data_IF_404428211247
#
_entry.id   IF_404428211247
#
_cell.length_a   1.000
_cell.length_b   1.000
_cell.length_c   1.000
_cell.angle_alpha   90.00
_cell.angle_beta   90.00
_cell.angle_gamma   90.00
#
_symmetry.space_group_name_H-M   'P 1'
#
loop_
_entity.id
_entity.type
_entity.pdbx_description
1 polymer ?
#
# COMPACT_ATOMS: atom_id res chain seq x y z
N UNK A 1 17.92 -33.54 -9.27
CA UNK A 1 17.09 -34.63 -9.95
C UNK A 1 15.86 -34.22 -10.36
N UNK A 2 15.91 -34.20 -11.91
CA UNK A 2 14.72 -34.38 -12.64
C UNK A 2 14.37 -35.53 -13.00
N UNK A 3 12.88 -36.11 -12.92
CA UNK A 3 12.14 -37.14 -13.34
C UNK A 3 12.80 -37.33 -14.83
N UNK A 4 12.84 -38.49 -15.23
CA UNK A 4 13.09 -38.55 -16.78
C UNK A 4 11.62 -38.41 -17.36
N UNK A 5 11.06 -38.02 -18.82
CA UNK A 5 10.47 -37.75 -19.64
C UNK A 5 9.31 -39.00 -19.59
N UNK A 6 8.48 -38.71 -19.79
CA UNK A 6 6.77 -39.87 -19.94
C UNK A 6 6.57 -39.55 -21.04
N UNK A 7 6.07 -40.58 -22.02
CA UNK A 7 5.87 -40.17 -23.59
C UNK A 7 6.27 -39.55 -24.42
N UNK A 8 7.68 -38.98 -24.26
CA UNK A 8 8.44 -37.38 -24.56
C UNK A 8 7.88 -36.10 -24.30
N UNK A 9 7.03 -36.65 -23.09
CA UNK A 9 6.54 -35.16 -22.01
C UNK A 9 7.16 -35.13 -20.82
N UNK A 10 7.49 -34.04 -20.25
CA UNK A 10 7.31 -33.77 -18.67
C UNK A 10 6.31 -34.42 -17.84
N UNK A 11 6.83 -34.95 -16.77
CA UNK A 11 6.24 -35.68 -16.06
C UNK A 11 4.98 -34.69 -15.76
N UNK A 12 5.43 -33.10 -15.52
CA UNK A 12 3.81 -32.00 -15.02
C UNK A 12 3.33 -31.67 -16.43
N UNK A 13 3.63 -32.12 -17.50
CA UNK A 13 3.03 -31.84 -18.54
C UNK A 13 2.07 -32.65 -19.24
N UNK A 14 2.10 -33.95 -18.37
CA UNK A 14 1.65 -35.29 -18.90
C UNK A 14 -0.09 -34.97 -18.35
N UNK A 15 -0.93 -35.09 -19.97
CA UNK A 15 -2.28 -34.79 -20.06
C UNK A 15 -2.52 -35.78 -18.69
N UNK A 16 -2.74 -36.55 -18.53
CA UNK A 16 -3.53 -37.70 -17.07
C UNK A 16 -3.03 -37.26 -16.03
N UNK A 17 -1.92 -36.31 -15.74
CA UNK A 17 -1.25 -35.98 -14.16
C UNK A 17 -1.90 -34.59 -14.31
N UNK A 18 -1.93 -33.71 -15.47
CA UNK A 18 -2.93 -32.46 -15.63
C UNK A 18 -4.14 -32.48 -15.49
N UNK A 19 -4.88 -33.34 -15.90
CA UNK A 19 -6.47 -34.00 -15.79
C UNK A 19 -6.54 -34.01 -14.16
N UNK A 20 -5.41 -35.27 -13.30
CA UNK A 20 -5.96 -36.03 -12.05
C UNK A 20 -5.74 -34.71 -11.02
N UNK A 21 -4.54 -33.46 -11.24
CA UNK A 21 -4.22 -32.65 -10.45
C UNK A 21 -5.53 -31.63 -10.66
N UNK A 22 -6.25 -31.46 -11.67
CA UNK A 22 -7.29 -30.70 -11.76
C UNK A 22 -8.26 -31.43 -11.52
N UNK A 23 -8.49 -32.68 -11.23
CA UNK A 23 -9.55 -33.03 -10.70
C UNK A 23 -9.38 -32.64 -8.62
N UNK A 24 -8.01 -32.87 -8.48
CA UNK A 24 -8.09 -32.87 -7.00
C UNK A 24 -8.32 -31.44 -6.97
N UNK A 25 -7.67 -30.37 -7.56
CA UNK A 25 -8.29 -29.30 -7.54
C UNK A 25 -9.71 -28.84 -6.82
N UNK A 26 -10.49 -29.20 -8.43
CA UNK A 26 -12.01 -29.43 -8.60
C UNK A 26 -12.40 -29.71 -7.00
N UNK A 27 -12.47 -31.21 -6.35
CA UNK A 27 -12.76 -31.70 -5.65
C UNK A 27 -12.40 -31.09 -3.93
N UNK A 28 -11.41 -30.41 -3.94
CA UNK A 28 -11.19 -29.36 -2.61
C UNK A 28 -10.29 -28.14 -3.30
N UNK A 29 -11.33 -27.56 -3.98
CA UNK A 29 -10.91 -26.42 -4.01
C UNK A 29 -10.57 -25.56 -2.72
N UNK A 30 -9.22 -24.33 -2.89
CA UNK A 30 -9.04 -23.95 -1.80
C UNK A 30 -9.68 -22.65 -1.30
N UNK A 31 -10.17 -23.35 0.06
CA UNK A 31 -10.44 -22.31 0.94
C UNK A 31 -10.36 -20.57 0.91
N UNK A 32 -11.28 -19.69 0.87
CA UNK A 32 -10.72 -18.50 1.47
C UNK A 32 -10.47 -18.31 2.89
N UNK A 33 -8.80 -17.59 3.10
CA UNK A 33 -8.14 -17.80 4.01
C UNK A 33 -9.06 -17.08 5.01
N UNK A 34 -9.61 -15.76 4.76
CA UNK A 34 -10.35 -14.88 5.73
C UNK A 34 -12.14 -15.04 5.10
N UNK A 35 -13.05 -15.14 6.20
CA UNK A 35 -14.30 -15.42 5.62
C UNK A 35 -14.90 -14.16 5.96
N UNK A 36 -14.43 -13.09 6.36
CA UNK A 36 -14.47 -11.75 6.82
C UNK A 36 -13.63 -10.75 6.34
N UNK A 37 -14.23 -9.56 5.76
CA UNK A 37 -12.94 -8.27 5.70
C UNK A 37 -12.82 -7.80 6.81
N UNK A 38 -12.03 -7.19 7.58
CA UNK A 38 -12.57 -5.86 8.57
C UNK A 38 -12.92 -4.70 7.75
N UNK A 39 -13.31 -3.42 8.63
CA UNK A 39 -14.10 -2.66 8.40
C UNK A 39 -13.09 -1.44 8.56
N UNK A 40 -12.50 -0.86 7.34
CA UNK A 40 -11.37 0.43 7.16
C UNK A 40 -11.99 1.14 8.14
N UNK A 41 -13.18 1.84 8.34
CA UNK A 41 -13.47 2.71 9.00
C UNK A 41 -13.34 2.77 10.56
N UNK A 42 -13.09 1.53 10.99
CA UNK A 42 -12.40 1.57 12.36
C UNK A 42 -11.22 2.11 12.63
N UNK A 43 -10.14 1.61 11.39
CA UNK A 43 -8.86 2.20 11.58
C UNK A 43 -8.84 4.47 11.12
N UNK A 44 -9.83 4.33 10.33
CA UNK A 44 -9.75 5.43 10.07
C UNK A 44 -10.25 6.38 10.98
N UNK A 45 -11.14 6.33 11.91
CA UNK A 45 -11.30 6.58 13.04
C UNK A 45 -10.52 6.95 14.21
N UNK A 46 -9.72 5.74 14.33
CA UNK A 46 -8.67 5.61 15.26
C UNK A 46 -7.44 6.58 14.84
N UNK A 47 -7.51 6.78 13.40
CA UNK A 47 -6.35 7.88 13.29
C UNK A 47 -6.64 8.87 13.34
N UNK A 48 -8.20 9.30 13.26
CA UNK A 48 -8.65 10.59 13.27
C UNK A 48 -8.31 11.15 14.82
N UNK A 49 -8.65 10.88 15.82
CA UNK A 49 -8.64 10.35 17.05
C UNK A 49 -7.47 11.07 17.90
N UNK A 50 -6.28 10.43 16.77
CA UNK A 50 -5.11 10.82 17.09
C UNK A 50 -4.22 12.27 16.95
N UNK A 51 -5.44 13.17 16.29
CA UNK A 51 -4.90 14.41 15.97
C UNK A 51 -3.69 14.59 14.97
N UNK A 52 -3.27 15.93 14.45
CA UNK A 52 -2.30 16.21 13.37
C UNK A 52 -1.28 15.92 13.40
N UNK A 53 -0.32 15.30 12.33
CA UNK A 53 0.43 14.34 12.15
C UNK A 53 2.03 15.35 12.33
N UNK A 54 2.34 16.58 12.59
CA UNK A 54 3.29 16.92 13.33
C UNK A 54 3.10 16.80 14.68
N UNK A 55 2.22 16.69 15.66
CA UNK A 55 2.40 16.29 17.10
C UNK A 55 2.64 14.93 17.34
N UNK A 56 2.79 14.33 16.23
CA UNK A 56 2.74 12.41 16.52
C UNK A 56 4.49 12.42 16.96
N UNK A 57 4.55 11.48 17.76
CA UNK A 57 5.76 10.55 18.44
C UNK A 57 6.21 9.84 16.55
N UNK A 58 7.06 9.79 16.52
CA UNK A 58 7.93 8.69 15.17
C UNK A 58 7.47 7.53 15.06
N UNK A 59 7.55 6.78 16.04
CA UNK A 59 6.21 5.71 16.24
C UNK A 59 4.95 5.43 15.70
N UNK A 60 4.35 6.35 15.88
CA UNK A 60 2.71 6.34 16.17
C UNK A 60 2.57 7.31 14.45
N UNK A 61 3.39 8.20 13.87
CA UNK A 61 3.21 8.63 12.76
C UNK A 61 3.96 7.48 11.90
N UNK A 62 4.89 6.57 11.71
CA UNK A 62 5.67 5.68 10.98
C UNK A 62 4.46 4.62 10.92
N UNK A 63 4.13 4.47 11.97
CA UNK A 63 2.35 3.19 12.09
C UNK A 63 0.96 3.32 11.16
N UNK A 64 1.33 4.76 11.93
CA UNK A 64 -0.14 5.30 10.68
C UNK A 64 -0.01 5.35 9.04
N UNK A 65 1.33 6.21 8.80
CA UNK A 65 1.83 6.13 7.83
C UNK A 65 1.81 4.89 6.75
N UNK A 66 2.13 3.72 7.42
CA UNK A 66 2.26 2.32 6.91
C UNK A 66 0.91 1.80 6.52
N UNK A 67 0.43 2.26 7.53
CA UNK A 67 -1.20 1.84 7.09
C UNK A 67 -1.92 2.40 6.67
N UNK A 68 -2.00 3.65 6.08
CA UNK A 68 -2.88 4.47 4.89
C UNK A 68 -2.57 4.48 3.98
N UNK A 69 -0.81 4.20 3.75
CA UNK A 69 -0.06 4.02 2.58
C UNK A 69 -0.60 2.53 2.20
N UNK A 70 -0.62 1.65 2.60
CA UNK A 70 -0.96 0.19 2.64
C UNK A 70 -2.85 0.45 1.64
N UNK A 71 -3.36 1.12 2.52
CA UNK A 71 -4.62 1.24 2.09
C UNK A 71 -4.77 2.08 0.59
N UNK A 72 -4.09 3.24 0.54
CA UNK A 72 -4.34 3.96 -0.98
C UNK A 72 -3.42 3.07 -1.82
N UNK A 73 -2.36 2.64 -2.02
CA UNK A 73 -1.92 2.11 -2.95
C UNK A 73 -2.17 0.57 -2.94
N UNK A 74 -2.43 -0.39 -1.95
CA UNK A 74 -3.00 -1.57 -2.51
C UNK A 74 -1.56 -2.47 -2.53
N UNK A 75 -0.92 -2.24 -2.41
CA UNK A 75 0.62 -2.51 -2.16
C UNK A 75 1.17 -3.78 -1.26
N UNK A 76 2.21 -4.97 -1.58
CA UNK A 76 2.55 -5.94 -0.54
C UNK A 76 3.62 -5.35 0.62
N UNK A 77 3.24 -5.67 1.60
CA UNK A 77 4.62 -5.34 2.77
C UNK A 77 6.25 -4.78 2.32
N UNK A 78 6.57 -5.68 1.43
CA UNK A 78 7.70 -5.98 0.62
C UNK A 78 7.72 -4.65 -0.46
N UNK A 79 6.92 -4.07 -1.10
CA UNK A 79 6.83 -2.79 -2.09
C UNK A 79 7.15 -2.07 -1.49
N UNK A 80 5.97 -1.54 -0.27
CA UNK A 80 6.07 -0.63 0.72
C UNK A 80 7.25 0.06 1.46
N UNK A 81 8.09 -1.29 1.94
CA UNK A 81 9.43 -1.48 2.39
C UNK A 81 10.27 -0.67 1.51
N UNK A 82 10.16 -1.23 0.28
CA UNK A 82 11.03 -0.82 -1.08
C UNK A 82 10.81 0.47 -1.62
N UNK A 83 10.36 1.36 -0.85
CA UNK A 83 10.25 2.67 -1.37
C UNK A 83 11.54 3.61 -1.38
N UNK A 84 12.01 4.69 -2.73
CA UNK A 84 13.26 4.94 -2.13
C UNK A 84 12.73 6.38 -1.67
N UNK A 85 13.81 7.81 -0.99
CA UNK A 85 13.37 8.37 -0.38
C UNK A 85 13.64 9.66 -1.89
N UNK A 86 14.52 8.94 -2.80
CA UNK A 86 15.25 9.83 -4.15
C UNK A 86 13.68 9.62 -5.23
N UNK A 87 13.30 8.60 -5.07
CA UNK A 87 12.04 8.07 -6.03
C UNK A 87 10.65 9.00 -5.72
N UNK A 88 10.75 9.75 -4.50
CA UNK A 88 9.03 10.50 -4.21
C UNK A 88 9.61 11.97 -5.08
N UNK A 89 8.18 12.49 -5.29
CA UNK A 89 8.03 13.60 -5.98
C UNK A 89 6.74 14.06 -5.61
N UNK A 90 7.05 15.20 -4.79
CA UNK A 90 5.75 16.01 -4.24
C UNK A 90 4.80 17.02 -5.19
N UNK A 91 4.13 16.77 -4.95
CA UNK A 91 2.90 18.22 -6.00
C UNK A 91 2.32 19.00 -4.70
N UNK A 92 1.51 20.27 -5.03
CA UNK A 92 0.68 20.71 -4.55
C UNK A 92 -0.74 19.66 -4.85
N UNK A 93 -1.01 19.40 -5.15
CA UNK A 93 -2.02 17.77 -5.74
C UNK A 93 -2.12 16.85 -5.52
N UNK A 94 -0.80 16.07 -5.73
CA UNK A 94 -0.73 14.86 -5.47
C UNK A 94 0.97 14.84 -5.23
N UNK A 95 1.59 12.97 -5.24
CA UNK A 95 2.94 13.20 -4.92
C UNK A 95 2.63 11.34 -5.82
N UNK A 96 4.04 11.57 -7.05
CA UNK A 96 4.34 10.46 -7.50
C UNK A 96 5.53 9.59 -7.03
N UNK A 97 5.54 8.50 -7.35
CA UNK A 97 6.47 7.22 -6.86
C UNK A 97 6.90 6.74 -7.65
N UNK A 98 7.97 6.11 -7.57
CA UNK A 98 8.35 4.41 -8.24
C UNK A 98 9.02 3.41 -7.17
N UNK A 99 8.23 2.47 -7.19
CA UNK A 99 9.32 1.06 -6.71
C UNK A 99 10.73 0.77 -7.34
N UNK A 100 12.23 0.44 -6.39
CA UNK A 100 12.78 0.35 -6.46
C UNK A 100 13.63 -0.98 -7.03
N UNK A 101 12.30 -1.74 -6.99
CA UNK A 101 12.92 -3.26 -6.65
C UNK A 101 11.35 -3.68 -7.83
N UNK A 102 12.11 -4.85 -8.63
CA UNK A 102 11.57 -5.50 -9.96
C UNK A 102 10.51 -6.40 -8.72
N UNK A 103 9.09 -6.65 -8.76
CA UNK A 103 8.48 -7.30 -8.13
C UNK A 103 8.88 -9.09 -9.04
N UNK A 104 8.42 -9.70 -7.67
CA UNK A 104 8.57 -11.46 -8.76
C UNK A 104 7.69 -11.75 -9.46
N UNK A 105 6.63 -11.12 -9.52
CA UNK A 105 5.76 -11.17 -10.74
C UNK A 105 6.24 -10.54 -11.91
N UNK A 106 6.83 -9.43 -12.00
CA UNK A 106 7.71 -8.45 -13.11
C UNK A 106 8.86 -9.11 -13.73
N UNK A 107 8.45 -9.38 -14.90
CA UNK A 107 9.42 -10.49 -15.51
C UNK A 107 10.75 -9.77 -16.35
N UNK A 108 9.64 -8.46 -17.02
CA UNK A 108 10.28 -7.50 -17.96
C UNK A 108 9.13 -6.36 -17.81
N UNK A 109 9.53 -5.66 -18.51
CA UNK A 109 8.94 -4.12 -18.24
C UNK A 109 9.06 -2.75 -17.72
N UNK A 110 8.73 -1.76 -17.75
CA UNK A 110 9.20 -0.75 -16.96
C UNK A 110 8.15 -0.75 -15.36
N UNK A 111 9.37 0.34 -14.52
CA UNK A 111 8.80 -0.14 -12.94
C UNK A 111 7.41 0.76 -13.00
N UNK A 112 6.87 -0.18 -12.01
CA UNK A 112 5.54 0.16 -11.79
C UNK A 112 5.26 2.15 -10.89
N UNK A 113 4.85 3.32 -12.07
CA UNK A 113 4.64 4.60 -10.93
C UNK A 113 3.33 4.61 -10.53
N UNK A 114 3.38 5.43 -8.87
CA UNK A 114 2.03 5.06 -8.56
C UNK A 114 1.93 6.85 -7.78
N UNK A 115 0.69 7.63 -8.91
CA UNK A 115 -0.09 8.45 -8.05
C UNK A 115 -1.01 8.39 -7.31
N UNK A 116 -0.52 9.22 -5.82
CA UNK A 116 -1.58 9.09 -4.56
C UNK A 116 -2.12 10.87 -4.77
N UNK A 117 -2.98 11.00 -5.15
CA UNK A 117 -3.26 12.44 -4.75
C UNK A 117 -3.10 12.97 -3.33
N UNK A 118 -3.10 14.33 -3.60
CA UNK A 118 -3.34 14.98 -1.59
C UNK A 118 -4.72 14.99 -1.47
N UNK A 119 -5.44 14.88 -0.15
CA UNK A 119 -6.91 14.97 0.49
C UNK A 119 -6.60 15.76 1.63
N UNK A 120 -7.57 16.39 1.62
CA UNK A 120 -7.68 17.45 3.05
C UNK A 120 -8.54 16.59 4.31
N UNK A 121 -7.40 16.19 5.33
CA UNK A 121 -8.09 15.55 6.20
C UNK A 121 -6.68 14.94 7.11
N UNK A 122 -6.88 14.51 8.38
CA UNK A 122 -6.08 13.41 9.32
C UNK A 122 -4.91 12.91 8.31
N UNK A 123 -5.97 11.90 7.60
CA UNK A 123 -5.62 10.07 6.87
C UNK A 123 -4.68 11.05 5.74
N UNK A 124 -4.76 12.31 5.31
CA UNK A 124 -4.14 12.03 4.16
C UNK A 124 -2.62 11.70 3.86
N UNK A 125 -2.62 10.95 2.70
CA UNK A 125 -1.07 9.88 2.81
C UNK A 125 0.34 11.17 2.47
N UNK A 126 -0.16 12.25 1.60
CA UNK A 126 0.32 12.89 1.19
C UNK A 126 1.49 13.76 1.74
N UNK A 127 0.31 14.49 3.37
CA UNK A 127 0.86 14.97 4.47
C UNK A 127 1.47 14.10 5.31
N UNK A 128 1.21 12.96 5.76
CA UNK A 128 1.54 11.85 6.13
C UNK A 128 3.18 11.42 5.55
N UNK A 129 3.25 11.79 4.62
CA UNK A 129 4.47 11.54 4.06
C UNK A 129 5.95 12.82 4.32
N UNK A 130 4.95 13.71 3.73
CA UNK A 130 5.89 15.30 4.04
C UNK A 130 6.45 15.03 5.56
N UNK A 131 5.21 14.77 6.82
CA UNK A 131 5.72 15.38 7.87
C UNK A 131 6.63 13.92 8.27
N UNK A 132 6.40 12.81 7.95
CA UNK A 132 7.38 12.05 8.14
C UNK A 132 8.73 12.29 7.70
N UNK A 133 8.73 12.61 6.52
CA UNK A 133 10.38 13.38 6.33
C UNK A 133 10.76 13.98 6.82
N UNK A 134 9.92 15.08 7.41
CA UNK A 134 10.42 16.02 8.15
C UNK A 134 11.07 15.58 9.64
N UNK A 135 9.94 15.01 10.25
CA UNK A 135 10.77 13.50 11.23
C UNK A 135 11.85 13.57 11.43
N UNK A 136 12.06 13.04 10.69
CA UNK A 136 13.03 11.97 10.13
C UNK A 136 14.28 12.68 9.33
N UNK A 137 14.48 13.51 9.44
CA UNK A 137 15.25 14.07 8.93
C UNK A 137 17.00 14.01 9.43
N UNK A 138 17.02 14.04 10.53
CA UNK A 138 17.99 14.29 11.77
C UNK A 138 18.44 12.82 11.78
N UNK A 139 17.91 11.81 11.36
CA UNK A 139 17.57 10.38 11.50
C UNK A 139 18.50 9.65 10.42
N UNK A 140 18.46 10.17 9.32
CA UNK A 140 18.56 10.01 7.79
C UNK A 140 20.04 9.58 7.93
N UNK A 141 21.01 7.96 7.48
CA UNK A 141 21.82 8.23 7.42
C UNK A 141 22.51 8.53 5.65
N UNK A 142 23.56 9.21 5.40
CA UNK A 142 23.98 9.74 4.26
C UNK A 142 24.21 8.46 2.82
N UNK A 143 24.37 7.18 3.65
CA UNK A 143 24.67 5.93 2.60
C UNK A 143 23.63 5.48 2.54
N UNK A 144 22.10 5.90 3.03
CA UNK A 144 20.29 4.87 2.67
C UNK A 144 19.45 5.82 1.98
N UNK A 145 19.33 5.43 0.82
CA UNK A 145 18.19 5.76 0.32
C UNK A 145 16.84 5.26 0.52
N UNK A 146 17.03 4.43 1.91
CA UNK A 146 15.29 3.35 2.21
C UNK A 146 13.90 5.21 2.83
N UNK A 147 13.31 4.79 2.15
CA UNK A 147 12.03 5.60 2.79
C UNK A 147 11.96 5.17 4.57
N UNK A 148 11.90 4.75 5.23
CA UNK A 148 11.19 3.90 6.38
C UNK A 148 12.26 3.45 7.06
N UNK A 149 12.67 4.34 7.99
CA UNK A 149 13.53 4.06 9.03
C UNK A 149 13.11 3.10 10.11
N UNK A 150 14.14 2.53 11.30
CA UNK A 150 13.61 1.81 12.31
C UNK A 150 13.08 3.04 13.17
N UNK A 151 12.37 2.64 14.14
CA UNK A 151 11.51 3.36 15.32
C UNK A 151 13.51 3.50 16.04
N UNK A 152 13.52 2.63 16.46
CA UNK A 152 14.91 2.24 17.42
C UNK A 152 16.28 2.81 17.06
N UNK A 153 17.11 3.66 17.73
CA UNK A 153 18.18 3.75 17.00
C UNK A 153 19.09 2.49 17.05
N UNK A 154 19.90 2.34 15.92
CA UNK A 154 20.47 3.12 15.09
C UNK A 154 20.10 3.55 13.87
N UNK A 155 18.09 3.33 13.81
CA UNK A 155 17.32 3.91 12.61
C UNK A 155 17.98 3.68 11.34
N UNK A 156 18.48 2.35 11.49
CA UNK A 156 18.60 1.77 10.22
C UNK A 156 17.32 1.19 9.22
N UNK A 157 17.34 1.13 7.89
CA UNK A 157 16.02 0.64 6.97
C UNK A 157 15.02 -0.40 7.30
N UNK A 158 13.87 0.14 7.59
CA UNK A 158 13.06 -1.53 7.91
C UNK A 158 13.08 -2.18 6.92
N UNK A 159 12.55 -3.29 7.82
CA UNK A 159 12.73 -4.88 6.69
C UNK A 159 11.15 -5.16 6.90
N UNK A 160 10.59 -5.86 5.78
CA UNK A 160 8.85 -6.19 5.07
C UNK A 160 8.61 -6.64 6.47
N UNK A 161 9.29 -7.37 7.75
CA UNK A 161 8.60 -8.17 8.72
C UNK A 161 8.38 -7.09 9.66
N UNK A 162 9.26 -5.90 9.75
CA UNK A 162 8.96 -4.81 10.57
C UNK A 162 7.54 -3.90 10.08
N UNK A 163 7.24 -4.02 8.92
CA UNK A 163 6.55 -3.34 8.22
C UNK A 163 5.30 -3.57 8.71
N UNK A 164 5.28 -5.57 8.49
CA UNK A 164 4.21 -5.77 8.80
C UNK A 164 3.54 -6.35 9.95
N UNK A 165 4.81 -5.91 11.30
CA UNK A 165 4.35 -5.51 12.30
C UNK A 165 3.68 -4.30 12.98
N UNK A 166 4.27 -3.46 11.51
CA UNK A 166 3.75 -2.51 12.18
C UNK A 166 2.15 -2.30 11.80
N UNK A 167 1.62 -2.79 10.66
CA UNK A 167 -0.09 -3.07 9.72
C UNK A 167 -0.40 -3.44 11.26
N UNK A 168 -0.68 -4.88 11.58
CA UNK A 168 -0.83 -5.47 12.90
C UNK A 168 -1.30 -5.10 13.74
N UNK A 169 0.15 -3.80 14.53
CA UNK A 169 0.27 -2.78 15.67
C UNK A 169 -1.34 -1.60 15.03
N UNK A 170 -1.19 -1.54 13.95
CA UNK A 170 -2.62 -0.39 14.06
C UNK A 170 -3.62 -1.19 13.93
N UNK A 171 -4.01 -2.59 13.44
CA UNK A 171 -5.16 -3.13 13.77
C UNK A 171 -5.58 -3.02 15.24
N UNK A 172 -4.34 -3.71 16.15
CA UNK A 172 -4.91 -4.03 17.13
C UNK A 172 -5.29 -2.68 18.30
N UNK A 173 -4.41 -1.30 17.62
CA UNK A 173 -4.09 -0.42 18.28
C UNK A 173 -6.30 0.26 17.92
N UNK A 174 -6.71 -0.53 16.67
CA UNK A 174 -7.84 0.25 16.68
C UNK A 174 -8.97 -0.56 16.75
N UNK A 175 -8.74 -1.81 17.21
CA UNK A 175 -10.01 -2.77 17.81
C UNK A 175 -10.20 -4.04 17.18
N UNK A 176 -8.96 -4.31 16.02
CA UNK A 176 -9.64 -5.32 15.18
C UNK A 176 -8.72 -6.61 15.93
N UNK A 177 -9.58 -7.58 15.88
CA UNK A 177 -8.42 -9.08 15.92
C UNK A 177 -7.71 -9.51 14.81
N UNK A 178 -6.49 -9.47 15.41
CA UNK A 178 -5.36 -9.89 14.76
C UNK A 178 -4.85 -11.49 14.77
N UNK A 179 -5.67 -12.10 15.50
CA UNK A 179 -5.30 -13.62 14.90
C UNK A 179 -6.33 -13.99 13.45
N UNK A 180 -7.48 -13.38 13.37
CA UNK A 180 -8.23 -13.36 12.19
C UNK A 180 -8.24 -13.01 11.42
N UNK A 181 -6.74 -11.87 11.12
CA UNK A 181 -5.99 -11.16 10.12
C UNK A 181 -4.43 -10.60 10.09
N UNK A 182 -4.42 -11.54 8.91
CA UNK A 182 -2.90 -11.01 8.70
C UNK A 182 -2.64 -9.42 7.94
N UNK A 183 -1.20 -9.12 8.12
CA UNK A 183 -0.61 -7.68 7.48
C UNK A 183 -0.68 -7.76 5.97
N UNK A 184 -1.28 -8.45 5.70
CA UNK A 184 -1.66 -8.44 3.98
C UNK A 184 -3.19 -8.77 3.54
N UNK A 185 -4.34 -8.21 4.59
CA UNK A 185 -5.37 -8.28 4.63
C UNK A 185 -5.94 -7.12 4.00
N UNK A 186 -4.64 -6.18 4.23
CA UNK A 186 -4.95 -4.63 3.91
C UNK A 186 -5.37 -4.44 2.81
N UNK A 187 -4.82 -5.94 1.53
CA UNK A 187 -5.49 -5.68 0.06
C UNK A 187 -6.72 -5.93 -0.38
N UNK A 188 -7.40 -6.52 0.69
CA UNK A 188 -8.74 -7.31 0.85
C UNK A 188 -9.53 -6.26 1.02
N UNK A 189 -9.29 -5.66 2.11
CA UNK A 189 -10.25 -4.64 3.01
C UNK A 189 -10.29 -2.92 2.13
N UNK A 190 -10.08 -3.00 1.45
CA UNK A 190 -9.58 -1.67 1.17
C UNK A 190 -10.92 -0.79 0.43
N UNK A 191 -11.55 -0.50 0.76
CA UNK A 191 -12.81 0.77 0.65
C UNK A 191 -12.24 2.08 0.83
N UNK A 192 -11.06 2.17 1.19
CA UNK A 192 -10.02 4.00 1.43
C UNK A 192 -10.26 3.77 0.35
N UNK A 193 -9.38 3.70 -0.90
CA UNK A 193 -9.24 4.09 -2.17
C UNK A 193 -10.73 4.34 -2.63
N UNK A 194 -11.49 3.80 -2.88
CA UNK A 194 -13.04 3.88 -3.12
C UNK A 194 -13.62 5.36 -2.42
N UNK A 195 -13.44 5.63 -1.01
CA UNK A 195 -13.38 6.72 -0.31
C UNK A 195 -12.75 8.00 -1.03
N UNK A 196 -11.59 7.63 -1.29
CA UNK A 196 -10.26 8.62 -1.39
C UNK A 196 -10.67 8.91 -3.05
N UNK A 197 -11.36 7.93 -4.12
CA UNK A 197 -11.84 8.45 -5.20
C UNK A 197 -12.54 9.33 -5.33
N UNK A 198 -14.11 8.69 -4.21
CA UNK A 198 -15.53 9.16 -4.15
C UNK A 198 -15.37 11.01 -4.07
N UNK A 199 -14.52 10.98 -2.62
CA UNK A 199 -14.04 12.52 -2.49
C UNK A 199 -13.64 13.47 -3.15
N UNK A 200 -12.44 13.22 -3.79
CA UNK A 200 -11.44 13.58 -5.08
C UNK A 200 -12.94 13.91 -6.13
N UNK A 201 -13.55 13.41 -6.86
CA UNK A 201 -14.49 13.38 -7.40
C UNK A 201 -15.64 14.63 -6.96
N UNK A 202 -15.77 14.01 -5.72
CA UNK A 202 -17.08 15.30 -5.43
C UNK A 202 -16.06 16.75 -4.86
N UNK A 203 -14.92 16.56 -4.36
CA UNK A 203 -14.22 18.15 -4.48
C UNK A 203 -13.93 18.49 -5.94
N UNK A 204 -13.37 17.75 -7.15
CA UNK A 204 -13.57 18.69 -8.64
C UNK A 204 -14.78 19.16 -8.93
N UNK A 205 -15.86 18.51 -8.49
CA UNK A 205 -17.16 18.85 -9.34
C UNK A 205 -17.73 20.39 -8.52
N UNK A 206 -17.40 20.34 -7.34
CA UNK A 206 -17.72 21.34 -6.33
C UNK A 206 -16.36 23.08 -6.81
N UNK A 207 -15.17 21.99 -7.15
CA UNK A 207 -14.49 23.19 -7.74
C UNK A 207 -15.06 23.35 -9.41
N UNK A 208 -15.56 22.61 -10.16
CA UNK A 208 -16.26 22.83 -11.35
C UNK A 208 -17.36 23.71 -11.22
N UNK A 209 -18.42 23.37 -10.32
CA UNK A 209 -19.42 24.25 -9.43
C UNK A 209 -19.30 25.99 -9.55
N UNK A 210 -17.90 25.95 -8.81
CA UNK A 210 -17.24 27.37 -8.28
C UNK A 210 -16.71 28.46 -9.29
N UNK A 211 -16.26 27.47 -10.54
CA UNK A 211 -15.54 28.21 -11.65
C UNK A 211 -16.04 28.07 -13.02
N UNK A 212 -16.92 28.66 -13.28
CA UNK A 212 -17.77 28.55 -14.46
C UNK A 212 -17.60 29.18 -15.71
N UNK A 213 -16.21 29.26 -15.62
CA UNK A 213 -15.70 30.41 -17.01
C UNK A 213 -14.63 29.88 -17.63
N UNK A 214 -14.88 29.45 -18.32
CA UNK A 214 -13.29 28.37 -19.88
C UNK A 214 -14.29 27.69 -20.22
N UNK A 215 -15.41 28.09 -21.07
CA UNK A 215 -15.61 27.24 -22.62
C UNK A 215 -16.41 28.61 -23.46
N UNK A 216 -16.06 29.47 -23.71
CA UNK A 216 -16.50 30.57 -25.20
C UNK A 216 -15.20 30.49 -25.84
N UNK A 217 -15.53 30.97 -26.92
CA UNK A 217 -14.58 31.11 -28.04
C UNK A 217 -13.53 30.01 -28.61
N UNK A 218 -14.24 29.33 -29.77
CA UNK A 218 -13.95 28.83 -30.89
C UNK A 218 -14.79 28.67 -32.30
N UNK A 219 -15.20 29.73 -32.92
CA UNK A 219 -16.30 30.11 -33.70
C UNK A 219 -15.64 31.14 -34.32
N UNK A 220 -15.07 31.40 -35.30
CA UNK A 220 -15.07 31.79 -36.67
C UNK A 220 -13.32 32.08 -37.28
#
# INVERSE_FOLDING_TARGET
>A
MTLEPIDGKKVGDHPLVVQLLKGCYNFKPPNPRYDSMWDPDMVLRHFSSLGPNSDLPLAVLSKKLVMILSLSILSRVSEICSISLKSLKFSATAMSFSFCRLRKSQRSGPLQSFVVNRFPGLCCTVSGMESYIAATVDLRQPDSDSFFLSIRRPHRPVTSSTVGHWIKSCLRDAGIDIESFSAHSTRGASTFRRFYNRELSAVSVSEAVLNPQTNSHTTL
#
